data_IF_535017930625
#
_entry.id   IF_535017930625
#
_cell.length_a   1.000
_cell.length_b   1.000
_cell.length_c   1.000
_cell.angle_alpha   90.00
_cell.angle_beta   90.00
_cell.angle_gamma   90.00
#
_symmetry.space_group_name_H-M   'P 1'
#
loop_
_entity.id
_entity.type
_entity.pdbx_description
1 polymer ?
#
# COMPACT_ATOMS: atom_id res chain seq x y z
N UNK A 1 -2.20 15.91 8.60
CA UNK A 1 -2.40 15.08 7.96
C UNK A 1 -3.46 13.92 9.11
N UNK A 2 -4.41 13.40 8.70
CA UNK A 2 -5.52 12.81 9.33
C UNK A 2 -4.63 10.82 8.93
N UNK A 3 -4.66 10.08 10.27
CA UNK A 3 -4.40 8.54 9.70
C UNK A 3 -5.40 8.16 8.84
N UNK A 4 -5.17 7.47 8.07
CA UNK A 4 -6.12 6.58 7.34
C UNK A 4 -6.32 5.49 8.34
N UNK A 5 -5.64 4.93 8.89
CA UNK A 5 -5.86 3.34 10.16
C UNK A 5 -7.02 3.60 10.48
N UNK A 6 -8.10 2.44 10.11
CA UNK A 6 -9.03 2.82 10.65
C UNK A 6 -10.51 2.78 9.74
N UNK A 7 -9.99 3.24 8.69
CA UNK A 7 -10.53 3.69 7.39
C UNK A 7 -10.98 2.47 6.43
N UNK A 8 -11.78 2.55 6.05
CA UNK A 8 -11.80 1.81 4.55
C UNK A 8 -11.31 2.48 3.97
N UNK A 9 -10.54 1.68 3.05
CA UNK A 9 -9.15 2.85 2.17
C UNK A 9 -8.84 2.28 0.71
N UNK A 10 -9.30 2.60 -0.25
CA UNK A 10 -9.33 2.32 -1.80
C UNK A 10 -7.64 1.94 -2.05
N UNK A 11 -7.46 0.53 -2.54
CA UNK A 11 -5.90 0.06 -2.23
C UNK A 11 -6.05 -0.97 -3.65
N UNK A 12 -4.72 -0.28 -4.44
CA UNK A 12 -4.04 -1.82 -5.16
C UNK A 12 -3.36 -3.04 -5.00
N UNK A 13 -3.97 -4.02 -4.66
CA UNK A 13 -3.23 -4.91 -3.68
C UNK A 13 -2.29 -5.54 -4.31
N UNK A 14 -1.16 -6.11 -4.23
CA UNK A 14 0.33 -6.84 -4.45
C UNK A 14 0.13 -7.66 -6.30
N UNK A 15 -1.04 -8.62 -5.78
CA UNK A 15 -1.61 -9.05 -7.26
C UNK A 15 -2.27 -8.09 -8.64
N UNK A 16 -2.19 -7.04 -8.21
CA UNK A 16 -2.94 -5.73 -9.05
C UNK A 16 -4.19 -5.57 -8.78
N UNK A 17 -4.74 -6.26 -8.36
CA UNK A 17 -6.44 -5.72 -8.03
C UNK A 17 -6.85 -4.87 -6.96
N UNK A 18 -7.98 -4.22 -7.01
CA UNK A 18 -8.50 -3.34 -6.79
C UNK A 18 -9.25 -3.31 -5.42
N UNK A 19 -8.91 -3.28 -4.38
CA UNK A 19 -9.79 -3.70 -3.31
C UNK A 19 -10.22 -2.39 -2.27
N UNK A 20 -11.14 -2.27 -1.23
CA UNK A 20 -11.20 -1.15 -0.12
C UNK A 20 -11.61 -1.83 0.54
N UNK A 21 -10.58 -2.34 2.06
CA UNK A 21 -10.56 -2.49 3.33
C UNK A 21 -10.02 -1.96 3.92
N UNK A 22 -9.73 -2.06 5.66
CA UNK A 22 -8.97 -1.38 6.49
C UNK A 22 -7.71 -1.79 6.34
N UNK A 23 -6.88 -0.98 6.05
CA UNK A 23 -5.38 -0.91 6.07
C UNK A 23 -5.12 -1.33 7.35
N UNK A 24 -4.04 -2.60 6.86
CA UNK A 24 -2.80 -2.80 7.57
C UNK A 24 -1.67 -2.20 7.64
N UNK A 25 -0.85 -2.32 8.67
CA UNK A 25 0.17 -1.93 8.77
C UNK A 25 1.44 -2.41 7.46
N UNK A 26 0.95 -3.18 7.20
CA UNK A 26 2.05 -3.37 5.65
C UNK A 26 1.52 -2.83 4.18
N UNK A 27 0.56 -1.90 4.25
CA UNK A 27 -0.07 -1.54 3.15
C UNK A 27 0.06 0.26 3.46
N UNK A 28 0.22 0.85 4.29
CA UNK A 28 1.34 1.81 5.02
C UNK A 28 2.85 1.74 4.69
N UNK A 29 3.54 0.71 5.19
CA UNK A 29 4.26 0.58 4.49
C UNK A 29 4.84 0.65 3.27
N UNK A 30 4.24 -0.16 2.64
CA UNK A 30 4.34 -0.55 1.20
C UNK A 30 4.08 0.93 0.54
N UNK A 31 2.79 0.86 0.32
CA UNK A 31 2.99 2.78 0.14
C UNK A 31 4.04 4.08 0.03
N UNK A 32 4.69 3.81 1.55
CA UNK A 32 5.45 4.61 1.51
C UNK A 32 6.97 4.37 0.80
N UNK A 33 7.16 2.69 0.53
CA UNK A 33 8.20 2.65 0.09
C UNK A 33 8.06 2.42 -1.45
N UNK A 34 6.85 2.23 -1.90
CA UNK A 34 6.50 3.07 -3.29
C UNK A 34 6.43 4.28 -3.87
N UNK A 35 6.15 4.79 -2.31
CA UNK A 35 6.31 6.46 -2.57
C UNK A 35 8.40 6.77 -2.79
N UNK A 36 8.77 6.43 -1.93
CA UNK A 36 10.57 6.42 -2.50
C UNK A 36 10.74 6.01 -3.52
N UNK A 37 10.08 5.13 -4.80
CA UNK A 37 10.52 4.78 -5.72
C UNK A 37 11.03 3.00 -5.97
N UNK A 38 10.81 2.50 -4.68
CA UNK A 38 11.58 1.12 -3.93
C UNK A 38 10.45 0.14 -4.56
N UNK A 39 11.13 -0.94 -5.70
CA UNK A 39 10.48 -1.92 -6.11
C UNK A 39 10.03 -3.27 -5.15
N UNK A 40 9.02 -3.92 -4.79
CA UNK A 40 8.61 -5.19 -4.16
C UNK A 40 9.00 -5.70 -5.07
N UNK A 41 9.73 -7.39 -4.37
CA UNK A 41 10.10 -8.20 -4.74
C UNK A 41 12.25 -8.44 -4.96
N UNK A 42 12.34 -6.73 -5.37
CA UNK A 42 13.64 -6.25 -5.75
C UNK A 42 13.90 -5.53 -4.44
N UNK A 43 13.77 -4.56 -4.10
CA UNK A 43 14.15 -3.69 -2.80
C UNK A 43 13.77 -4.31 -1.58
N UNK A 44 12.73 -4.72 -1.42
CA UNK A 44 11.93 -5.12 -0.07
C UNK A 44 11.00 -6.14 -0.29
N UNK A 45 10.60 -6.98 0.99
CA UNK A 45 9.64 -7.68 0.77
C UNK A 45 8.94 -7.67 2.67
N UNK A 46 7.20 -7.69 2.09
CA UNK A 46 6.51 -7.88 2.95
C UNK A 46 5.64 -9.05 3.45
N UNK A 47 6.26 -9.72 4.40
CA UNK A 47 5.20 -10.53 4.35
C UNK A 47 3.47 -10.86 4.79
N UNK A 48 2.86 -11.91 4.05
CA UNK A 48 1.51 -11.72 4.57
C UNK A 48 0.42 -10.83 3.41
N UNK A 49 1.00 -9.91 2.61
CA UNK A 49 0.49 -9.75 1.30
C UNK A 49 0.31 -7.62 1.74
N UNK A 50 0.45 -7.06 0.82
CA UNK A 50 0.26 -5.42 1.09
C UNK A 50 -0.62 -4.99 -0.37
N UNK A 51 -1.08 -4.26 0.14
CA UNK A 51 -1.49 -2.95 -1.02
C UNK A 51 -1.03 -1.53 -1.03
N UNK A 52 -0.91 -1.19 -2.09
CA UNK A 52 -0.59 0.28 -1.99
C UNK A 52 -2.14 1.08 -2.00
N UNK A 53 -1.95 2.00 -1.52
CA UNK A 53 -3.10 3.43 -1.45
C UNK A 53 -3.38 4.21 -2.68
N UNK A 54 -4.12 3.75 -2.93
CA UNK A 54 -4.39 4.84 -4.60
C UNK A 54 -5.01 6.19 -4.44
N UNK A 55 -4.33 7.06 -5.31
CA UNK A 55 -3.74 8.62 -5.50
C UNK A 55 -3.50 8.89 -4.47
N UNK A 56 -2.35 8.40 -3.66
CA UNK A 56 -1.40 8.55 -3.12
C UNK A 56 -0.01 9.18 -3.83
N UNK A 57 -0.09 8.16 -4.51
CA UNK A 57 1.43 8.20 -5.38
C UNK A 57 1.07 9.13 -6.87
N UNK A 58 2.13 9.71 -7.27
CA UNK A 58 2.14 10.47 -8.75
C UNK A 58 1.74 9.32 -10.04
N UNK A 59 1.07 9.24 -10.94
CA UNK A 59 1.28 8.43 -11.93
C UNK A 59 2.21 9.05 -13.06
#
# INVERSE_FOLDING_TARGET
MRSLMGIPTAITEEDGSSATRLLRAQDAAATVLAGMGLEPGEDFFLPGGFGVVDGILPT
#
